data_IF_158119679807
#
_entry.id   IF_158119679807
#
_cell.length_a   1.000
_cell.length_b   1.000
_cell.length_c   1.000
_cell.angle_alpha   90.00
_cell.angle_beta   90.00
_cell.angle_gamma   90.00
#
_symmetry.space_group_name_H-M   'P 1'
#
loop_
_entity.id
_entity.type
_entity.pdbx_description
1 polymer ?
#
# COMPACT_ATOMS: atom_id res chain seq x y z
N UNK A 1 7.54 -1.65 -3.22
CA UNK A 1 7.35 -1.66 -1.52
C UNK A 1 5.57 -2.57 -1.65
N UNK A 2 4.72 -2.18 -2.29
CA UNK A 2 3.69 -3.30 -1.91
C UNK A 2 3.83 -4.06 -2.03
N UNK A 3 4.44 -4.84 -3.41
CA UNK A 3 4.73 -6.09 -3.86
C UNK A 3 5.84 -6.80 -3.01
N UNK A 4 6.88 -6.19 -2.06
CA UNK A 4 7.56 -6.80 -0.92
C UNK A 4 6.91 -7.34 0.21
N UNK A 5 5.83 -6.47 0.70
CA UNK A 5 4.49 -6.68 1.78
C UNK A 5 3.86 -7.70 1.21
N UNK A 6 3.50 -7.75 -0.02
CA UNK A 6 2.31 -8.34 -0.19
C UNK A 6 2.42 -10.21 -1.15
N UNK A 7 3.84 -10.18 -1.41
CA UNK A 7 4.39 -11.18 -2.04
C UNK A 7 4.18 -11.24 -3.32
N UNK A 8 3.52 -10.41 -3.78
CA UNK A 8 2.65 -10.48 -5.19
C UNK A 8 2.84 -8.63 -5.89
N UNK A 9 2.81 -9.17 -7.16
CA UNK A 9 2.18 -7.69 -8.06
C UNK A 9 1.12 -7.17 -7.71
N UNK A 10 1.15 -5.75 -7.14
CA UNK A 10 -0.10 -5.26 -6.76
C UNK A 10 -0.94 -4.92 -7.78
N UNK A 11 -0.17 -4.64 -9.14
CA UNK A 11 -1.38 -4.06 -10.40
C UNK A 11 -0.46 -5.35 -11.28
N UNK A 12 -0.94 -5.86 -11.97
CA UNK A 12 -0.88 -6.99 -13.08
C UNK A 12 -1.69 -7.15 -13.83
N UNK A 13 -1.88 -6.35 -14.33
CA UNK A 13 -2.60 -6.82 -16.06
C UNK A 13 -2.25 -6.23 -16.75
N UNK A 14 -2.95 -6.82 -17.73
CA UNK A 14 -1.99 -7.03 -19.48
C UNK A 14 -2.16 -6.25 -19.88
N UNK A 15 -3.56 -5.02 -20.23
CA UNK A 15 -3.27 -4.10 -20.64
C UNK A 15 -3.38 -2.81 -19.87
N UNK A 16 -2.83 -1.85 -21.11
CA UNK A 16 -3.21 -0.48 -20.04
C UNK A 16 -4.66 -0.27 -19.58
N UNK A 17 -5.46 -0.29 -20.65
CA UNK A 17 -7.21 0.21 -20.04
C UNK A 17 -7.26 -0.97 -18.81
N UNK A 18 -7.21 -2.01 -18.51
CA UNK A 18 -7.82 -2.79 -17.38
C UNK A 18 -6.33 -2.48 -16.16
N UNK A 19 -4.91 -2.45 -16.39
CA UNK A 19 -4.52 -1.63 -15.15
C UNK A 19 -4.70 -0.18 -14.66
N UNK A 20 -5.43 0.85 -15.35
CA UNK A 20 -5.63 1.90 -15.20
C UNK A 20 -7.14 2.02 -14.50
N UNK A 21 -8.05 0.85 -14.83
CA UNK A 21 -9.21 0.46 -14.33
C UNK A 21 -8.88 -0.30 -12.79
N UNK A 22 -7.74 -1.13 -13.10
CA UNK A 22 -7.35 -1.76 -11.37
C UNK A 22 -6.74 -0.37 -10.50
N UNK A 23 -6.05 0.47 -10.96
CA UNK A 23 -5.64 1.72 -10.44
C UNK A 23 -6.66 2.45 -9.74
N UNK A 24 -7.71 2.78 -10.76
CA UNK A 24 -8.64 3.58 -10.25
C UNK A 24 -9.45 3.29 -9.23
N UNK A 25 -9.82 1.92 -9.24
CA UNK A 25 -10.79 0.62 -8.38
C UNK A 25 -10.15 0.73 -7.07
N UNK A 26 -8.71 0.69 -6.80
CA UNK A 26 -8.30 0.87 -5.74
C UNK A 26 -7.93 1.89 -5.32
N UNK A 27 -7.12 3.04 -6.11
CA UNK A 27 -6.69 4.32 -5.79
C UNK A 27 -7.42 5.73 -5.65
N UNK A 28 -8.33 5.25 -6.96
CA UNK A 28 -8.64 6.63 -7.33
C UNK A 28 -10.27 7.28 -6.78
N UNK A 29 -11.17 5.92 -6.00
CA UNK A 29 -12.03 6.73 -5.30
C UNK A 29 -12.03 7.85 -4.22
N UNK A 30 -13.45 8.37 -4.71
CA UNK A 30 -13.38 9.88 -3.80
C UNK A 30 -13.62 9.44 -2.49
N UNK A 31 -13.56 8.20 -1.96
CA UNK A 31 -13.46 7.29 -0.80
C UNK A 31 -12.76 6.41 -0.69
N UNK A 32 -11.27 6.19 -0.61
CA UNK A 32 -10.82 5.05 -0.90
C UNK A 32 -11.29 4.11 -0.12
N UNK A 33 -11.89 3.31 -0.38
CA UNK A 33 -12.49 2.08 0.27
C UNK A 33 -11.09 1.30 1.18
N UNK A 34 -10.35 1.72 2.57
CA UNK A 34 -9.96 1.83 2.86
C UNK A 34 -9.91 0.42 3.15
N UNK A 35 -11.03 -0.24 3.68
CA UNK A 35 -11.56 -1.32 4.27
C UNK A 35 -10.85 -2.63 2.89
N UNK A 36 -10.89 -2.24 1.58
CA UNK A 36 -10.49 -3.01 0.73
C UNK A 36 -9.22 -2.83 0.58
N UNK A 37 -8.24 -2.32 0.82
CA UNK A 37 -6.57 -1.74 0.85
C UNK A 37 -6.26 -2.56 1.70
N UNK A 38 -6.59 -2.52 2.82
CA UNK A 38 -6.22 -3.11 3.98
C UNK A 38 -6.70 -4.24 4.07
N UNK A 39 -7.71 -4.96 3.80
CA UNK A 39 -8.27 -6.14 3.96
C UNK A 39 -7.10 -7.09 2.66
N UNK A 40 -6.76 -6.68 1.72
CA UNK A 40 -5.72 -7.22 1.03
C UNK A 40 -4.32 -7.07 1.60
N UNK A 41 -3.74 -6.55 2.95
CA UNK A 41 -2.92 -6.84 3.17
C UNK A 41 -2.76 -7.58 4.51
N UNK A 42 -3.96 -7.48 4.69
CA UNK A 42 -4.03 -8.45 6.08
C UNK A 42 -4.39 -9.72 5.31
N UNK A 43 -5.00 -10.02 3.83
CA UNK A 43 -4.92 -11.69 4.08
C UNK A 43 -3.50 -11.98 3.11
N UNK A 44 -2.61 -11.24 2.86
CA UNK A 44 -1.19 -11.61 2.77
C UNK A 44 -0.73 -11.49 3.95
N UNK A 45 -0.85 -10.98 4.65
CA UNK A 45 0.19 -11.03 5.65
C UNK A 45 -0.61 -12.61 6.44
N UNK A 46 -1.30 -12.72 6.75
CA UNK A 46 -2.17 -14.03 7.13
C UNK A 46 -1.93 -15.56 6.63
N UNK A 47 -1.96 -15.19 5.31
CA UNK A 47 -1.22 -16.33 4.21
C UNK A 47 0.35 -16.36 4.19
N UNK A 48 1.04 -15.53 3.91
CA UNK A 48 2.60 -15.52 3.95
C UNK A 48 3.59 -15.23 5.52
N UNK A 49 2.52 -15.08 6.55
CA UNK A 49 3.56 -15.06 7.54
C UNK A 49 4.10 -13.47 7.37
N UNK A 50 4.00 -12.77 6.70
CA UNK A 50 4.68 -11.48 6.47
C UNK A 50 4.09 -10.46 7.41
N UNK A 51 4.95 -9.69 8.36
CA UNK A 51 5.08 -9.00 9.86
C UNK A 51 3.62 -7.77 9.18
N UNK A 52 2.80 -7.60 9.91
CA UNK A 52 1.80 -6.44 9.14
C UNK A 52 2.39 -5.37 9.67
N UNK A 53 1.96 -4.22 8.92
CA UNK A 53 2.73 -3.19 8.48
C UNK A 53 1.90 -2.50 9.95
N UNK A 54 2.47 -1.36 10.96
CA UNK A 54 2.06 -0.55 11.91
C UNK A 54 1.29 -0.17 11.11
N UNK A 55 0.19 0.82 11.97
CA UNK A 55 -0.91 2.15 11.24
C UNK A 55 0.26 3.32 10.60
N UNK A 56 0.98 3.41 11.44
CA UNK A 56 2.35 4.40 10.29
C UNK A 56 2.96 3.95 9.50
N UNK A 57 2.95 2.61 9.02
CA UNK A 57 3.69 1.98 7.73
C UNK A 57 2.28 1.88 6.92
N UNK A 58 1.11 1.88 7.26
CA UNK A 58 0.56 1.78 6.52
C UNK A 58 -0.12 3.52 6.04
N UNK A 59 0.10 4.18 6.55
CA UNK A 59 0.18 5.81 6.10
C UNK A 59 0.62 5.64 5.57
N UNK A 60 1.98 5.83 5.87
CA UNK A 60 2.96 6.02 4.87
C UNK A 60 2.49 5.19 2.99
N UNK A 61 2.28 4.10 3.05
CA UNK A 61 2.03 3.00 2.23
C UNK A 61 0.83 3.85 0.87
N UNK A 62 0.02 4.14 2.01
CA UNK A 62 -1.29 4.88 1.41
C UNK A 62 -0.63 5.96 0.38
N UNK A 63 -0.42 6.91 1.40
CA UNK A 63 0.47 8.32 0.98
C UNK A 63 1.62 8.20 -0.62
N UNK A 64 2.41 7.14 -0.52
CA UNK A 64 2.98 6.60 -1.56
C UNK A 64 2.20 6.32 -3.16
N UNK A 65 0.96 5.69 -2.40
CA UNK A 65 0.28 5.30 -3.46
C UNK A 65 -1.09 6.23 -3.93
N UNK A 66 -0.72 7.63 -3.25
CA UNK A 66 -1.69 8.56 -3.45
C UNK A 66 -1.72 8.62 -5.46
N UNK A 67 -3.03 8.58 -5.60
CA UNK A 67 -3.68 8.86 -6.65
C UNK A 67 -3.72 9.82 -7.45
N UNK A 68 -3.55 10.97 -6.90
CA UNK A 68 -3.60 12.57 -6.92
C UNK A 68 -1.73 12.66 -6.76
N UNK A 69 -1.02 12.95 -8.25
CA UNK A 69 0.36 13.08 -7.73
C UNK A 69 0.86 14.54 -7.24
N UNK A 70 -0.40 15.49 -7.16
CA UNK A 70 -0.11 16.50 -6.26
C UNK A 70 -0.29 16.08 -4.68
N UNK A 71 -1.05 15.83 -4.40
CA UNK A 71 -1.41 14.78 -2.93
C UNK A 71 -0.15 13.77 -3.04
N UNK A 72 0.77 13.53 -3.23
CA UNK A 72 1.19 11.85 -3.04
C UNK A 72 2.73 12.47 -2.43
N UNK A 73 3.34 11.67 -1.56
CA UNK A 73 4.30 12.63 -0.58
C UNK A 73 5.26 12.21 -0.97
N UNK A 74 6.26 13.08 -0.83
CA UNK A 74 7.53 13.59 -1.46
C UNK A 74 8.51 12.41 -1.18
N UNK A 75 9.59 12.45 -1.87
CA UNK A 75 10.74 10.83 -1.00
C UNK A 75 11.60 11.46 0.05
N UNK A 76 11.65 12.84 0.35
CA UNK A 76 12.51 13.48 1.44
C UNK A 76 11.26 13.44 3.09
N UNK A 77 10.10 13.21 2.37
CA UNK A 77 8.64 13.17 3.83
C UNK A 77 8.86 11.83 3.81
N UNK A 78 8.79 10.60 2.84
CA UNK A 78 8.25 9.04 2.91
C UNK A 78 10.05 9.14 3.94
N UNK A 79 11.01 9.05 3.57
CA UNK A 79 12.31 8.79 4.43
C UNK A 79 12.24 9.24 5.93
N UNK A 80 11.59 10.77 5.79
CA UNK A 80 11.68 11.03 7.48
C UNK A 80 10.45 9.61 8.29
N UNK A 81 9.26 9.87 7.80
CA UNK A 81 8.15 8.60 8.19
C UNK A 81 8.74 7.84 8.48
N UNK A 82 9.26 6.84 7.53
CA UNK A 82 9.93 5.69 7.72
C UNK A 82 11.13 5.70 8.85
N UNK A 83 11.72 6.64 8.75
CA UNK A 83 12.42 6.32 10.18
C UNK A 83 12.12 6.54 11.36
N UNK A 84 11.08 6.94 11.42
CA UNK A 84 10.48 8.04 12.41
C UNK A 84 9.48 6.17 13.34
N UNK A 85 9.61 5.08 12.79
CA UNK A 85 9.13 3.90 13.09
C UNK A 85 8.18 2.94 12.56
N UNK A 86 8.05 3.29 11.28
CA UNK A 86 7.67 1.81 10.02
C UNK A 86 8.41 0.59 10.88
N UNK A 87 8.45 0.24 11.69
CA UNK A 87 9.01 -1.41 12.56
C UNK A 87 7.34 -2.59 11.59
N UNK A 88 7.80 -3.04 11.16
CA UNK A 88 7.01 -4.66 10.93
C UNK A 88 6.74 -5.17 12.08
N UNK A 89 5.49 -5.36 12.79
CA UNK A 89 5.13 -5.86 13.89
C UNK A 89 5.51 -7.80 13.36
N UNK A 90 6.39 -8.18 13.94
CA UNK A 90 6.87 -9.29 14.14
C UNK A 90 6.17 -10.02 15.15
N UNK A 91 4.83 -10.99 14.83
CA UNK A 91 4.44 -12.18 15.69
C UNK A 91 5.82 -13.10 15.75
N UNK A 92 5.89 -13.34 16.86
CA UNK A 92 6.96 -14.98 17.34
C UNK A 92 6.29 -15.87 17.10
#
# INVERSE_FOLDING_TARGET
MAELLLKEVLFKERSDVEQRTKIYTILGRAKPDDNLFIRKFLEAAVISGVPLLTGLGFDLLKKLLEYDPEKRITAEAALIMAVQGVLLIRFG
#
